data_IF_641692721806
#
_entry.id   IF_641692721806
#
_cell.length_a   1.000
_cell.length_b   1.000
_cell.length_c   1.000
_cell.angle_alpha   90.00
_cell.angle_beta   90.00
_cell.angle_gamma   90.00
#
_symmetry.space_group_name_H-M   'P 1'
#
loop_
_entity.id
_entity.type
_entity.pdbx_description
1 polymer ?
#
# COMPACT_ATOMS: atom_id res chain seq x y z
N UNK A 1 -8.88 7.20 9.25
CA UNK A 1 -8.60 7.56 7.79
C UNK A 1 -7.73 6.78 6.62
N UNK A 2 -7.46 6.91 5.45
CA UNK A 2 -6.58 5.93 4.64
C UNK A 2 -6.10 6.59 4.11
N UNK A 3 -5.03 6.07 3.30
CA UNK A 3 -4.39 6.87 2.15
C UNK A 3 -4.35 6.05 0.82
N UNK A 4 -5.25 6.47 -0.10
CA UNK A 4 -6.01 5.83 -0.85
C UNK A 4 -5.01 6.23 -1.98
N UNK A 5 -4.04 5.55 -2.98
CA UNK A 5 -3.41 6.11 -4.00
C UNK A 5 -2.80 7.70 -3.46
N UNK A 6 -2.23 7.74 -2.64
CA UNK A 6 -1.78 9.38 -2.00
C UNK A 6 -2.78 10.19 -1.51
N UNK A 7 -4.00 10.10 -1.55
CA UNK A 7 -5.42 10.66 -1.00
C UNK A 7 -5.79 10.34 0.11
N UNK A 8 -5.64 10.94 1.22
CA UNK A 8 -6.08 11.09 2.27
C UNK A 8 -7.55 11.19 2.35
N UNK A 9 -8.22 9.84 2.78
CA UNK A 9 -9.94 9.81 2.56
C UNK A 9 -10.21 9.07 3.61
N UNK A 10 -11.11 9.19 4.43
CA UNK A 10 -12.51 8.30 5.13
C UNK A 10 -12.33 6.90 4.92
N UNK A 11 -12.44 6.74 3.79
CA UNK A 11 -12.62 5.29 3.07
C UNK A 11 -12.47 4.90 1.45
N UNK A 12 -12.36 4.01 0.84
CA UNK A 12 -11.91 3.66 -0.52
C UNK A 12 -13.14 3.32 -1.19
N UNK A 13 -13.22 4.28 -2.59
CA UNK A 13 -14.90 4.14 -3.14
C UNK A 13 -14.53 2.99 -4.13
N UNK A 14 -14.41 1.89 -4.17
CA UNK A 14 -14.10 1.22 -5.56
C UNK A 14 -14.97 -0.25 -5.86
N UNK A 15 -15.12 -0.79 -6.39
CA UNK A 15 -16.27 -1.28 -6.46
C UNK A 15 -15.98 -3.06 -6.39
N UNK A 16 -15.77 -3.54 -5.27
CA UNK A 16 -14.85 -4.62 -4.57
C UNK A 16 -15.41 -6.11 -5.77
N UNK A 17 -16.41 -5.95 -5.98
CA UNK A 17 -16.74 -6.73 -6.64
C UNK A 17 -16.03 -7.22 -7.72
N UNK A 18 -15.20 -5.95 -8.51
CA UNK A 18 -14.41 -6.06 -9.49
C UNK A 18 -13.17 -6.23 -9.10
N UNK A 19 -12.69 -6.19 -8.23
CA UNK A 19 -10.90 -6.06 -7.85
C UNK A 19 -10.75 -7.93 -7.82
N UNK A 20 -9.91 -7.43 -8.56
CA UNK A 20 -8.66 -8.62 -9.19
C UNK A 20 -8.49 -9.22 -7.35
N UNK A 21 -7.80 -7.97 -6.65
CA UNK A 21 -6.93 -8.27 -5.05
C UNK A 21 -8.10 -9.07 -4.30
N UNK A 22 -9.51 -8.76 -4.58
CA UNK A 22 -10.74 -9.62 -3.76
C UNK A 22 -10.93 -10.78 -4.51
N UNK A 23 -11.16 -10.78 -5.63
CA UNK A 23 -11.36 -12.00 -6.55
C UNK A 23 -10.55 -13.23 -6.66
N UNK A 24 -9.38 -12.36 -6.75
CA UNK A 24 -8.00 -13.55 -7.34
C UNK A 24 -7.01 -13.64 -6.08
N UNK A 25 -7.08 -12.74 -5.34
CA UNK A 25 -5.88 -12.35 -4.56
C UNK A 25 -4.77 -11.90 -5.07
N UNK A 26 -4.87 -11.02 -6.28
CA UNK A 26 -3.95 -10.26 -7.12
C UNK A 26 -3.45 -9.27 -6.29
N UNK A 27 -3.14 -9.09 -5.06
CA UNK A 27 -2.32 -8.15 -4.58
C UNK A 27 -1.56 -8.53 -3.28
N UNK A 28 -0.59 -7.61 -2.73
CA UNK A 28 0.61 -7.77 -2.08
C UNK A 28 0.47 -6.81 -0.89
N UNK A 29 1.04 -7.12 0.60
CA UNK A 29 0.97 -6.11 1.50
C UNK A 29 2.39 -6.58 2.12
N UNK A 30 2.63 -5.05 3.04
CA UNK A 30 3.77 -5.04 4.04
C UNK A 30 3.01 -4.67 5.19
N UNK A 31 3.04 -5.07 6.13
CA UNK A 31 3.23 -4.59 7.80
C UNK A 31 3.95 -4.39 8.25
N UNK A 32 3.97 -2.82 8.66
CA UNK A 32 5.30 -2.29 9.00
C UNK A 32 4.65 -1.74 10.52
N UNK A 33 6.17 -1.29 10.97
CA UNK A 33 5.67 -0.64 12.70
C UNK A 33 6.50 0.55 12.59
N UNK A 34 5.81 1.74 12.97
CA UNK A 34 5.78 2.81 13.06
C UNK A 34 5.83 3.65 14.69
N UNK A 35 7.27 3.86 15.17
CA UNK A 35 7.00 4.34 16.12
C UNK A 35 7.20 5.95 16.20
N UNK A 36 5.94 7.09 16.74
CA UNK A 36 6.59 7.81 16.68
C UNK A 36 6.43 8.25 15.16
N UNK A 37 7.75 8.72 14.42
CA UNK A 37 7.61 9.23 13.17
C UNK A 37 8.84 8.62 12.57
N UNK A 38 8.84 7.33 13.34
CA UNK A 38 10.09 6.50 12.78
C UNK A 38 9.79 4.96 12.31
N UNK A 39 9.84 5.00 10.97
CA UNK A 39 9.33 3.94 10.32
C UNK A 39 10.70 2.93 10.78
N UNK A 40 10.26 1.85 11.05
CA UNK A 40 11.33 0.66 11.43
C UNK A 40 11.34 -0.57 10.26
N UNK A 41 12.74 -0.47 9.99
CA UNK A 41 13.16 -1.52 8.93
C UNK A 41 12.48 -0.93 7.19
N UNK A 42 12.05 0.03 7.47
CA UNK A 42 11.89 1.04 5.68
C UNK A 42 12.64 0.27 4.48
N UNK A 43 13.51 0.28 4.53
CA UNK A 43 14.64 -0.32 3.70
C UNK A 43 14.55 -2.09 3.12
N UNK A 44 14.30 -2.58 4.16
CA UNK A 44 13.41 -3.98 3.95
C UNK A 44 12.38 -4.34 3.21
N UNK A 45 11.35 -3.17 4.25
CA UNK A 45 10.08 -3.50 3.78
C UNK A 45 9.95 -3.02 2.35
N UNK A 46 10.89 -1.90 2.02
CA UNK A 46 10.88 -1.28 0.83
C UNK A 46 10.99 -2.20 -0.84
N UNK A 47 12.26 -3.01 -0.65
CA UNK A 47 12.70 -4.04 -1.13
C UNK A 47 12.05 -5.13 -1.21
N UNK A 48 11.74 -5.72 -0.28
CA UNK A 48 10.64 -6.44 -0.41
C UNK A 48 9.11 -6.59 -0.76
N UNK A 49 8.58 -5.06 -1.07
CA UNK A 49 7.33 -5.01 -1.75
C UNK A 49 7.75 -4.96 -3.30
N UNK A 50 9.21 -4.16 -3.44
CA UNK A 50 9.51 -4.39 -5.27
C UNK A 50 9.70 -5.54 -5.40
N UNK A 51 11.00 -6.53 -4.70
CA UNK A 51 10.49 -7.93 -4.95
C UNK A 51 9.07 -8.64 -5.41
N UNK A 52 8.42 -8.57 -4.78
CA UNK A 52 6.90 -8.89 -4.33
C UNK A 52 5.96 -8.50 -5.79
N UNK A 53 6.38 -7.38 -6.02
CA UNK A 53 5.23 -6.58 -7.26
C UNK A 53 6.57 -7.25 -8.45
N UNK A 54 7.27 -7.47 -8.30
CA UNK A 54 8.25 -8.38 -9.90
C UNK A 54 7.86 -9.63 -10.23
N UNK A 55 7.66 -10.31 -8.83
CA UNK A 55 7.20 -11.73 -8.78
C UNK A 55 5.90 -11.93 -9.22
N UNK A 56 4.71 -10.85 -8.87
CA UNK A 56 3.50 -10.78 -9.35
C UNK A 56 3.39 -10.00 -10.65
N UNK A 57 4.71 -9.50 -11.37
CA UNK A 57 4.13 -8.78 -12.22
C UNK A 57 3.87 -7.54 -13.10
N UNK A 58 2.82 -7.09 -11.76
CA UNK A 58 2.96 -5.75 -11.50
C UNK A 58 4.03 -4.60 -11.98
N UNK A 59 3.50 -3.50 -12.66
CA UNK A 59 4.39 -2.46 -13.20
C UNK A 59 4.65 -1.33 -11.89
N UNK A 60 6.16 -1.47 -11.29
CA UNK A 60 6.29 -0.43 -10.53
C UNK A 60 6.32 0.96 -11.34
N UNK A 61 5.21 1.66 -10.51
CA UNK A 61 5.56 3.19 -10.94
C UNK A 61 6.85 3.95 -10.71
N UNK A 62 7.48 4.61 -11.52
CA UNK A 62 8.67 5.49 -11.48
C UNK A 62 8.57 6.01 -10.20
N UNK A 63 7.80 6.61 -9.99
CA UNK A 63 7.65 7.20 -8.25
C UNK A 63 7.87 6.57 -6.71
N UNK A 64 7.37 4.87 -7.32
CA UNK A 64 7.71 4.43 -6.06
C UNK A 64 8.74 4.37 -5.55
N UNK A 65 9.45 5.25 -4.96
CA UNK A 65 11.26 5.08 -4.31
C UNK A 65 10.49 4.95 -3.04
N UNK A 66 11.70 4.44 -2.44
CA UNK A 66 11.78 4.23 -1.09
C UNK A 66 11.40 5.58 0.06
N UNK A 67 12.24 7.00 -0.73
CA UNK A 67 11.54 8.17 0.21
C UNK A 67 9.66 8.61 -0.35
N UNK A 68 9.23 7.69 -1.54
CA UNK A 68 8.06 7.70 -1.41
C UNK A 68 7.38 7.13 -0.67
N UNK A 69 7.31 6.09 -0.30
CA UNK A 69 6.92 5.32 0.47
C UNK A 69 6.99 5.80 1.85
N UNK A 70 7.67 6.26 2.24
CA UNK A 70 8.27 6.98 3.59
C UNK A 70 7.26 8.34 3.70
N UNK A 71 7.13 9.02 2.77
CA UNK A 71 6.27 9.92 2.62
C UNK A 71 4.55 9.99 3.21
N UNK A 72 4.35 8.88 2.28
CA UNK A 72 3.11 8.30 1.82
C UNK A 72 2.68 7.84 3.22
N UNK A 73 3.47 7.21 4.23
CA UNK A 73 3.42 6.50 5.59
C UNK A 73 3.20 7.05 6.62
N UNK A 74 3.71 8.48 6.60
CA UNK A 74 4.42 9.52 7.22
C UNK A 74 2.56 10.80 7.33
N UNK A 75 1.96 10.81 6.28
CA UNK A 75 1.07 11.95 5.87
C UNK A 75 -0.30 11.27 6.62
N UNK A 76 -0.07 9.67 6.33
CA UNK A 76 -1.21 8.69 6.86
C UNK A 76 -1.08 9.48 8.74
N UNK A 77 0.24 8.87 9.01
CA UNK A 77 0.12 8.93 10.89
C UNK A 77 0.63 10.27 11.19
N UNK A 78 0.49 11.33 10.50
CA UNK A 78 0.35 13.13 11.19
C UNK A 78 -1.30 12.72 11.25
N UNK A 79 -1.89 12.18 10.82
CA UNK A 79 -3.60 12.56 11.30
C UNK A 79 -3.81 11.54 12.32
N UNK A 80 -3.08 10.52 12.57
CA UNK A 80 -3.40 9.21 13.87
C UNK A 80 -3.20 10.24 15.34
N UNK A 81 -3.83 9.85 16.32
CA UNK A 81 -4.70 10.58 17.81
C UNK A 81 -2.99 9.82 18.05
N UNK A 82 -2.63 8.77 18.10
CA UNK A 82 -2.01 7.92 18.47
C UNK A 82 -0.57 7.97 18.37
N UNK A 83 0.33 8.82 18.94
CA UNK A 83 1.80 9.05 18.32
C UNK A 83 3.19 8.53 18.92
N UNK A 84 2.70 7.51 19.36
CA UNK A 84 4.06 6.64 19.85
C UNK A 84 4.16 4.95 19.16
N UNK A 85 2.90 4.32 18.87
CA UNK A 85 3.12 3.23 17.80
C UNK A 85 1.94 2.99 17.42
N UNK A 86 1.93 2.89 15.99
CA UNK A 86 1.39 2.51 15.11
C UNK A 86 1.93 0.89 13.88
N UNK A 87 0.72 0.41 14.05
CA UNK A 87 0.96 -0.64 13.10
C UNK A 87 0.60 -0.26 11.39
N UNK A 88 1.08 0.10 10.15
CA UNK A 88 0.70 0.45 9.02
C UNK A 88 0.38 -0.72 7.85
N UNK A 89 -0.82 -0.77 7.44
CA UNK A 89 -0.64 -1.86 6.34
C UNK A 89 -0.31 -1.55 4.72
N UNK A 90 1.15 -1.51 4.39
CA UNK A 90 1.16 -0.76 2.83
C UNK A 90 0.27 -2.05 1.98
N UNK A 91 -0.62 -2.11 1.10
CA UNK A 91 -1.16 -3.42 0.14
C UNK A 91 -0.96 -2.18 -1.18
N UNK A 92 -0.75 -3.23 -2.01
CA UNK A 92 -0.61 -2.61 -3.32
C UNK A 92 -1.39 -3.58 -4.31
N UNK A 93 -2.39 -3.56 -5.08
CA UNK A 93 -2.97 -4.19 -5.90
C UNK A 93 -3.41 -3.95 -7.21
N UNK A 94 -2.90 -4.97 -8.53
CA UNK A 94 -3.19 -4.31 -9.77
C UNK A 94 -5.20 -3.73 -9.97
N UNK A 95 -4.38 -2.90 -10.44
CA UNK A 95 -5.64 -1.75 -11.14
C UNK A 95 -6.00 -1.93 -12.69
N UNK A 96 -7.00 -3.19 -12.84
CA UNK A 96 -6.91 -4.09 -13.91
C UNK A 96 -8.20 -4.74 -13.89
N UNK A 97 -9.19 -4.82 -15.16
CA UNK A 97 -10.12 -6.27 -15.41
C UNK A 97 -9.68 -7.30 -15.59
N UNK A 98 -10.22 -8.10 -16.23
CA UNK A 98 -9.99 -9.64 -16.86
C UNK A 98 -9.75 -10.61 -15.74
N UNK A 99 -10.25 -11.88 -16.41
CA UNK A 99 -10.72 -12.75 -15.73
C UNK A 99 -9.22 -14.00 -15.42
N UNK A 100 -8.75 -14.43 -16.64
CA UNK A 100 -7.28 -15.40 -16.52
C UNK A 100 -6.33 -14.01 -16.50
N UNK A 101 -6.15 -13.39 -17.41
CA UNK A 101 -5.24 -12.48 -17.69
C UNK A 101 -5.66 -10.85 -17.06
N UNK A 102 -4.67 -10.32 -16.66
CA UNK A 102 -5.09 -8.82 -16.51
C UNK A 102 -5.36 -8.19 -17.76
N UNK A 103 -5.87 -7.10 -17.74
CA UNK A 103 -5.96 -6.06 -18.99
C UNK A 103 -4.73 -4.96 -18.77
N UNK A 104 -4.01 -4.41 -17.67
CA UNK A 104 -3.02 -4.23 -17.48
C UNK A 104 -2.22 -4.47 -16.17
N UNK A 105 -0.94 -3.63 -16.18
CA UNK A 105 -0.08 -4.64 -14.73
C UNK A 105 0.18 -3.22 -13.83
N UNK A 106 -0.85 -2.21 -14.24
CA UNK A 106 -0.73 -0.78 -13.40
C UNK A 106 -1.09 -1.11 -11.96
N UNK A 107 -0.92 -0.42 -10.88
CA UNK A 107 -1.17 -0.92 -9.71
C UNK A 107 -1.75 0.43 -9.07
N UNK A 108 -2.60 0.22 -7.98
CA UNK A 108 -3.30 1.26 -7.04
C UNK A 108 -2.72 0.81 -5.43
N UNK A 109 -2.45 2.08 -4.83
CA UNK A 109 -2.01 1.13 -3.55
C UNK A 109 -3.17 1.97 -2.41
N UNK A 110 -3.07 1.24 -1.18
CA UNK A 110 -3.82 1.79 0.08
C UNK A 110 -3.06 1.04 1.08
N UNK A 111 -3.05 2.15 1.99
CA UNK A 111 -2.31 2.54 3.33
C UNK A 111 -3.45 2.43 4.45
N UNK A 112 -3.24 1.21 5.22
CA UNK A 112 -4.08 1.68 6.16
C UNK A 112 -3.32 1.97 7.64
N UNK A 113 -3.74 1.97 8.89
CA UNK A 113 -3.08 2.31 10.18
C UNK A 113 -4.19 1.99 11.16
N UNK A 114 -3.18 1.31 12.28
CA UNK A 114 -4.04 0.67 13.03
C UNK A 114 -3.08 1.27 14.75
N UNK A 115 -3.89 1.08 15.49
CA UNK A 115 -2.96 1.56 17.03
C UNK A 115 -2.69 0.05 17.61
N UNK A 116 -1.52 0.12 17.87
CA UNK A 116 -0.42 -0.81 18.47
C UNK A 116 -0.63 -1.09 20.01
#
# INVERSE_FOLDING_TARGET
MINFNGNIQDTSNFAIENNRGFLFGDAIFETIKVNGTKILFLEEHYLRLMASMRICRMEIPMNFTMEFMEEQILKLIELETNKVSNRIRFSVFRDADGFYNPTSNDVQFIITCFEL
#
